data_IF_939295121018
#
_entry.id   IF_939295121018
#
_cell.length_a   1.000
_cell.length_b   1.000
_cell.length_c   1.000
_cell.angle_alpha   90.00
_cell.angle_beta   90.00
_cell.angle_gamma   90.00
#
_symmetry.space_group_name_H-M   'P 1'
#
loop_
_entity.id
_entity.type
_entity.pdbx_description
1 polymer ?
#
# COMPACT_ATOMS: atom_id res chain seq x y z
N UNK A 1 -9.58 27.38 2.46
CA UNK A 1 -10.59 26.24 2.35
C UNK A 1 -10.30 25.10 3.56
N UNK A 2 -11.27 25.25 4.33
CA UNK A 2 -11.04 24.16 5.64
C UNK A 2 -10.53 22.55 5.20
N UNK A 3 -9.77 21.77 5.99
CA UNK A 3 -9.51 20.70 5.56
C UNK A 3 -11.16 19.65 5.60
N UNK A 4 -11.62 19.77 6.50
CA UNK A 4 -13.01 18.58 6.55
C UNK A 4 -13.55 18.69 5.80
N UNK A 5 -13.64 19.92 4.90
CA UNK A 5 -14.66 20.29 3.84
C UNK A 5 -14.43 20.38 2.94
N UNK A 6 -12.81 20.17 2.57
CA UNK A 6 -11.95 19.58 1.64
C UNK A 6 -12.19 17.90 1.36
N UNK A 7 -12.26 16.72 2.70
CA UNK A 7 -12.50 15.41 2.97
C UNK A 7 -13.95 15.25 2.66
N UNK A 8 -14.92 15.80 2.89
CA UNK A 8 -16.24 15.44 2.69
C UNK A 8 -16.40 14.55 1.47
N UNK A 9 -16.48 15.23 -0.18
CA UNK A 9 -16.83 14.22 -0.96
C UNK A 9 -16.08 13.22 -0.74
N UNK A 10 -15.03 12.39 -0.07
CA UNK A 10 -14.24 11.16 -0.23
C UNK A 10 -14.86 10.61 1.01
N UNK A 11 -15.43 10.79 2.34
CA UNK A 11 -16.15 10.27 3.12
C UNK A 11 -17.37 10.04 2.49
N UNK A 12 -17.66 10.52 2.33
CA UNK A 12 -19.09 9.96 1.27
C UNK A 12 -19.25 8.68 0.38
N UNK A 13 -18.33 9.06 -0.54
CA UNK A 13 -17.97 8.15 -1.40
C UNK A 13 -17.76 6.81 -0.52
N UNK A 14 -16.89 6.78 0.30
CA UNK A 14 -16.17 6.18 1.42
C UNK A 14 -18.01 5.08 1.59
N UNK A 15 -18.34 6.09 2.05
CA UNK A 15 -20.28 5.73 2.62
C UNK A 15 -21.04 4.74 1.74
N UNK A 16 -21.05 5.70 0.55
CA UNK A 16 -21.40 4.60 -0.70
C UNK A 16 -21.37 3.65 -1.57
N UNK A 17 -19.93 3.46 -1.31
CA UNK A 17 -19.08 2.27 -1.43
C UNK A 17 -19.93 1.09 -0.68
N UNK A 18 -19.13 1.67 0.86
CA UNK A 18 -20.00 0.30 1.51
C UNK A 18 -21.31 0.00 1.63
N UNK A 19 -22.23 0.63 1.64
CA UNK A 19 -23.89 0.54 1.25
C UNK A 19 -23.76 -0.31 -0.56
N UNK A 20 -23.29 0.00 -0.93
CA UNK A 20 -22.92 -1.18 -2.35
C UNK A 20 -22.69 -2.20 -2.00
N UNK A 21 -21.91 -2.35 -1.48
CA UNK A 21 -21.35 -3.63 -1.01
C UNK A 21 -22.60 -4.70 -0.58
N UNK A 22 -22.95 -3.60 0.30
CA UNK A 22 -24.10 -4.91 1.58
C UNK A 22 -25.43 -4.61 0.79
N UNK A 23 -25.86 -3.73 0.05
CA UNK A 23 -26.77 -3.70 -0.85
C UNK A 23 -27.68 -5.14 -1.33
N UNK A 24 -28.76 -5.05 -1.37
CA UNK A 24 -29.54 -5.79 -2.13
C UNK A 24 -29.21 -5.60 -3.67
N UNK A 25 -29.71 -6.39 -4.49
CA UNK A 25 -29.64 -6.30 -5.93
C UNK A 25 -30.26 -5.28 -6.57
N UNK A 26 -31.52 -4.58 -5.98
CA UNK A 26 -32.36 -3.88 -6.55
C UNK A 26 -32.01 -2.67 -5.94
N UNK A 27 -31.49 -2.57 -5.32
CA UNK A 27 -30.65 -0.93 -4.74
C UNK A 27 -29.52 -0.37 -5.03
N UNK A 28 -28.81 -1.45 -5.81
CA UNK A 28 -27.19 -1.48 -6.65
C UNK A 28 -27.50 -0.28 -7.99
N UNK A 29 -27.98 -0.81 -8.44
CA UNK A 29 -28.28 0.62 -9.51
C UNK A 29 -28.34 1.46 -9.36
N UNK A 30 -29.22 2.38 -8.14
CA UNK A 30 -29.48 3.57 -7.93
C UNK A 30 -27.57 3.99 -7.12
N UNK A 31 -27.49 2.84 -6.41
CA UNK A 31 -26.26 3.60 -5.95
C UNK A 31 -24.97 3.50 -6.34
N UNK A 32 -24.86 2.68 -7.91
CA UNK A 32 -23.96 2.71 -8.73
C UNK A 32 -24.19 4.36 -9.41
N UNK A 33 -25.46 4.64 -9.78
CA UNK A 33 -25.37 6.07 -10.18
C UNK A 33 -24.53 7.26 -9.30
N UNK A 34 -25.10 6.78 -8.05
CA UNK A 34 -24.77 8.14 -6.83
C UNK A 34 -23.18 7.84 -6.76
N UNK A 35 -22.65 6.68 -6.92
CA UNK A 35 -21.12 6.54 -6.98
C UNK A 35 -20.13 7.43 -8.31
N UNK A 36 -20.80 7.12 -9.31
CA UNK A 36 -20.93 7.61 -10.15
C UNK A 36 -20.61 9.14 -10.77
N UNK A 37 -21.20 9.51 -9.93
CA UNK A 37 -21.82 11.19 -9.86
C UNK A 37 -21.25 11.88 -8.60
N UNK A 38 -20.49 11.14 -7.64
CA UNK A 38 -19.94 11.63 -6.29
C UNK A 38 -18.84 12.55 -6.60
N UNK A 39 -18.94 14.29 -5.94
CA UNK A 39 -18.68 14.78 -6.14
C UNK A 39 -16.11 14.65 -6.17
N UNK A 40 -16.16 13.57 -5.57
CA UNK A 40 -14.76 13.26 -5.37
C UNK A 40 -14.77 12.64 -6.72
N UNK A 41 -15.26 11.72 -7.11
CA UNK A 41 -14.81 11.09 -8.64
C UNK A 41 -14.55 11.95 -9.25
N UNK A 42 -15.10 13.14 -9.39
CA UNK A 42 -14.62 14.17 -10.90
C UNK A 42 -13.50 14.95 -10.18
N UNK A 43 -13.26 14.86 -9.17
CA UNK A 43 -11.78 14.94 -8.58
C UNK A 43 -10.91 14.67 -8.58
N UNK A 44 -11.06 13.06 -8.64
CA UNK A 44 -9.91 11.89 -9.08
C UNK A 44 -10.16 11.78 -10.40
N UNK A 45 -10.99 11.48 -11.37
CA UNK A 45 -10.80 11.60 -13.00
C UNK A 45 -9.60 11.92 -13.68
N UNK A 46 -9.04 12.71 -12.83
CA UNK A 46 -7.58 13.12 -13.21
C UNK A 46 -6.27 12.47 -12.85
N UNK A 47 -6.54 11.33 -12.37
CA UNK A 47 -5.54 10.10 -11.79
C UNK A 47 -6.19 8.96 -12.67
N UNK A 48 -5.42 8.13 -13.76
CA UNK A 48 -5.41 7.40 -14.90
C UNK A 48 -5.74 6.57 -14.43
N UNK A 49 -6.00 6.06 -13.44
CA UNK A 49 -5.54 4.74 -12.23
C UNK A 49 -7.01 3.68 -12.75
N UNK A 50 -8.24 4.62 -12.66
CA UNK A 50 -9.48 3.88 -12.56
C UNK A 50 -10.12 4.68 -13.50
N UNK A 51 -10.73 3.92 -14.66
CA UNK A 51 -11.43 4.01 -15.95
C UNK A 51 -12.91 3.78 -15.22
N UNK A 52 -13.84 5.06 -14.69
CA UNK A 52 -14.72 5.11 -14.47
C UNK A 52 -15.24 4.31 -13.15
N UNK A 53 -16.01 3.01 -12.95
CA UNK A 53 -16.54 2.64 -12.12
C UNK A 53 -15.31 1.29 -11.33
N UNK A 54 -14.57 0.91 -12.27
CA UNK A 54 -13.71 -0.33 -12.35
C UNK A 54 -13.25 -0.56 -10.79
N UNK A 55 -13.01 0.46 -10.14
CA UNK A 55 -12.82 -0.02 -9.26
C UNK A 55 -13.74 -0.75 -7.53
N UNK A 56 -14.97 -0.39 -8.04
CA UNK A 56 -16.28 -1.34 -7.67
C UNK A 56 -16.07 -2.29 -7.86
N UNK A 57 -15.36 -3.48 -8.86
CA UNK A 57 -15.71 -4.55 -9.34
C UNK A 57 -14.05 -5.14 -8.95
N UNK A 58 -13.24 -4.51 -8.15
CA UNK A 58 -11.88 -5.12 -8.53
C UNK A 58 -11.14 -4.73 -9.56
N UNK A 59 -9.79 -4.11 -9.15
CA UNK A 59 -8.82 -4.06 -10.00
C UNK A 59 -8.33 -4.27 -11.63
N UNK A 60 -8.43 -3.79 -12.01
CA UNK A 60 -7.80 -3.99 -13.71
C UNK A 60 -6.70 -4.56 -13.68
N UNK A 61 -6.49 -5.64 -14.33
CA UNK A 61 -5.05 -6.43 -14.10
C UNK A 61 -3.71 -5.89 -15.42
N UNK A 62 -3.29 -4.57 -15.38
CA UNK A 62 -2.94 -4.06 -16.39
C UNK A 62 -2.16 -2.90 -16.37
N UNK A 63 -1.87 -2.90 -15.13
CA UNK A 63 -0.99 -1.58 -14.48
C UNK A 63 0.26 -2.04 -13.87
N UNK A 64 1.48 -1.94 -14.28
CA UNK A 64 2.57 -2.62 -13.85
C UNK A 64 3.27 -1.19 -13.13
N UNK A 65 3.23 0.51 -13.24
CA UNK A 65 3.79 1.39 -13.17
C UNK A 65 2.09 2.18 -13.15
N UNK A 66 1.77 2.86 -11.92
CA UNK A 66 0.67 3.84 -11.83
C UNK A 66 1.31 5.29 -12.29
N UNK A 67 0.99 5.61 -13.37
CA UNK A 67 1.44 7.12 -14.01
C UNK A 67 0.32 8.09 -13.49
N UNK A 68 1.03 9.21 -13.63
CA UNK A 68 0.18 10.72 -13.85
C UNK A 68 0.64 12.06 -14.71
N UNK A 69 -0.70 12.17 -15.45
CA UNK A 69 -0.49 13.05 -16.78
C UNK A 69 -0.65 14.55 -16.32
N UNK A 70 -0.61 14.80 -15.00
CA UNK A 70 -0.27 16.35 -14.37
C UNK A 70 0.61 16.33 -13.67
N UNK A 71 1.09 17.11 -13.52
CA UNK A 71 2.35 17.99 -13.21
C UNK A 71 1.98 17.67 -11.20
N UNK A 72 0.95 17.45 -10.77
CA UNK A 72 0.60 17.73 -9.14
C UNK A 72 -0.71 16.96 -9.36
N UNK A 73 -0.73 16.20 -8.19
CA UNK A 73 -2.50 16.34 -7.34
C UNK A 73 -2.37 16.36 -6.02
N UNK A 74 -3.68 16.05 -5.45
CA UNK A 74 -3.80 15.76 -3.83
C UNK A 74 -5.00 14.76 -4.06
N UNK A 75 -5.10 13.79 -3.49
CA UNK A 75 -5.99 12.58 -2.96
C UNK A 75 -6.33 12.33 -1.20
N UNK A 76 -7.71 12.78 -0.80
CA UNK A 76 -7.81 11.89 0.51
C UNK A 76 -7.53 10.40 0.41
N UNK A 77 -6.77 9.87 1.33
CA UNK A 77 -6.73 8.57 1.65
C UNK A 77 -8.40 7.98 1.98
N UNK A 78 -8.98 7.04 1.44
CA UNK A 78 -10.74 6.76 1.63
C UNK A 78 -10.18 5.42 2.23
N UNK A 79 -11.19 5.31 3.56
CA UNK A 79 -11.29 4.32 4.27
C UNK A 79 -12.35 3.40 3.18
N UNK A 80 -12.10 2.38 2.00
CA UNK A 80 -13.12 1.65 1.28
C UNK A 80 -12.61 0.00 1.81
N UNK A 81 -13.76 -0.30 2.62
CA UNK A 81 -13.09 -1.66 3.00
C UNK A 81 -13.85 -2.42 2.35
N UNK A 82 -12.81 -3.68 1.42
CA UNK A 82 -12.92 -4.30 0.29
C UNK A 82 -13.58 -5.17 0.80
N UNK A 83 -14.60 -5.76 2.04
CA UNK A 83 -14.93 -6.75 2.42
C UNK A 83 -16.45 -6.34 3.57
N UNK A 84 -17.34 -6.52 3.00
CA UNK A 84 -18.42 -6.36 4.35
C UNK A 84 -17.83 -6.46 6.03
N UNK A 85 -17.43 -5.95 6.89
CA UNK A 85 -16.98 -6.06 8.27
C UNK A 85 -15.66 -6.25 8.12
N UNK A 86 -14.79 -5.63 7.47
CA UNK A 86 -13.48 -5.33 7.32
C UNK A 86 -13.35 -3.99 7.85
N UNK A 87 -12.71 -3.39 8.78
CA UNK A 87 -12.08 -2.54 9.54
C UNK A 87 -10.93 -1.76 8.67
N UNK A 88 -10.21 -2.13 7.93
CA UNK A 88 -9.45 -2.14 7.69
C UNK A 88 -9.13 -1.96 5.96
N UNK A 89 -8.73 -0.37 5.49
CA UNK A 89 -8.24 -0.77 3.67
C UNK A 89 -6.55 -0.91 3.48
N UNK A 90 -6.41 -2.35 2.77
CA UNK A 90 -5.28 -2.46 2.47
C UNK A 90 -5.22 -2.10 1.05
N UNK A 91 -4.13 -1.71 0.53
CA UNK A 91 -4.26 -1.06 -1.19
C UNK A 91 -2.91 -2.13 -1.32
N UNK A 92 -3.32 -3.29 -2.47
CA UNK A 92 -2.19 -4.05 -2.82
C UNK A 92 -0.55 -3.41 -3.41
N UNK A 93 0.59 -3.88 -3.20
CA UNK A 93 1.68 -3.67 -3.49
C UNK A 93 1.76 -2.74 -4.76
N UNK A 94 1.98 -1.61 -4.77
CA UNK A 94 1.32 -0.53 -6.06
C UNK A 94 3.47 -0.37 -5.94
N UNK A 95 3.49 0.84 -7.08
CA UNK A 95 4.46 1.58 -7.72
C UNK A 95 4.12 2.44 -8.40
N UNK A 96 4.83 4.01 -8.31
CA UNK A 96 4.55 4.98 -9.57
C UNK A 96 5.67 5.72 -10.00
N UNK A 97 5.65 6.32 -10.90
CA UNK A 97 6.76 7.43 -11.67
C UNK A 97 6.82 8.31 -11.41
N UNK A 98 6.18 8.67 -10.41
CA UNK A 98 6.26 10.28 -9.61
C UNK A 98 6.23 10.24 -8.12
N UNK A 99 6.84 11.42 -7.70
CA UNK A 99 7.10 11.16 -5.73
C UNK A 99 6.15 11.64 -5.30
N UNK A 100 5.50 10.75 -3.99
CA UNK A 100 4.64 10.79 -3.13
C UNK A 100 4.94 11.53 -2.17
N UNK A 101 3.87 12.43 -1.63
CA UNK A 101 4.05 12.63 -0.61
C UNK A 101 2.61 12.23 0.51
N UNK A 102 2.69 11.42 1.55
CA UNK A 102 2.15 10.84 2.69
C UNK A 102 1.90 11.43 3.71
N UNK A 103 1.29 12.70 3.81
CA UNK A 103 0.82 13.46 5.14
C UNK A 103 -0.36 12.86 5.92
N UNK A 104 0.40 12.38 7.32
CA UNK A 104 -0.67 12.14 8.57
C UNK A 104 -1.04 13.22 9.42
N UNK A 105 -2.40 13.34 9.01
CA UNK A 105 -3.59 14.65 9.42
C UNK A 105 -3.84 14.50 10.89
N UNK A 106 -4.97 13.34 10.71
CA UNK A 106 -5.43 12.71 12.16
C UNK A 106 -4.79 11.52 12.16
N UNK A 107 -5.20 11.13 13.56
CA UNK A 107 -5.42 9.66 13.67
C UNK A 107 -3.69 8.64 13.26
N UNK A 108 -4.21 7.59 12.78
CA UNK A 108 -2.87 6.60 12.84
C UNK A 108 -3.16 6.02 10.62
N UNK A 109 -1.86 5.91 10.43
CA UNK A 109 -1.80 5.22 8.93
C UNK A 109 -0.51 4.28 8.95
N UNK A 110 -0.61 3.24 8.43
CA UNK A 110 0.75 1.97 8.32
C UNK A 110 0.74 2.35 6.79
N UNK A 111 1.96 2.18 6.34
CA UNK A 111 2.66 1.22 4.99
C UNK A 111 3.66 0.73 5.28
N UNK A 112 3.71 -0.25 4.06
CA UNK A 112 5.27 -1.32 3.91
C UNK A 112 6.20 -0.88 2.97
N UNK A 113 7.02 -0.15 2.88
CA UNK A 113 7.59 0.16 2.27
C UNK A 113 8.56 -0.93 1.82
N UNK A 114 9.01 -1.16 0.96
CA UNK A 114 10.10 -2.03 0.33
C UNK A 114 10.05 -3.40 1.18
N UNK A 115 8.79 -3.94 1.54
CA UNK A 115 8.77 -5.13 2.62
C UNK A 115 8.96 -4.47 3.95
N UNK A 116 9.22 -3.49 4.29
CA UNK A 116 9.63 -3.07 5.83
C UNK A 116 8.14 -2.13 6.05
N UNK A 117 7.47 -2.39 7.30
CA UNK A 117 6.30 -1.97 8.03
C UNK A 117 6.79 -0.62 8.38
N UNK A 118 5.94 0.42 8.44
CA UNK A 118 5.94 1.42 9.29
C UNK A 118 4.63 2.39 9.57
N UNK A 119 4.46 2.32 10.93
CA UNK A 119 3.29 2.79 11.42
C UNK A 119 3.65 4.38 11.66
N UNK A 120 2.98 4.81 11.17
CA UNK A 120 2.72 6.65 11.17
C UNK A 120 1.69 7.37 11.90
N UNK A 121 1.91 8.05 12.87
CA UNK A 121 0.67 9.08 13.45
C UNK A 121 0.49 10.73 13.25
N UNK A 122 -0.05 11.44 13.78
CA UNK A 122 -0.64 12.49 13.18
C UNK A 122 0.82 13.45 13.68
N UNK A 123 0.97 14.39 12.65
CA UNK A 123 2.20 14.84 12.11
C UNK A 123 3.47 14.57 11.50
N UNK A 124 3.26 13.62 11.07
CA UNK A 124 4.71 12.53 10.52
C UNK A 124 3.94 12.60 8.85
N UNK A 125 5.59 12.47 8.21
CA UNK A 125 5.37 12.85 6.38
C UNK A 125 6.35 11.79 5.78
N UNK A 126 5.57 11.10 5.39
CA UNK A 126 6.54 10.15 4.26
C UNK A 126 6.59 10.74 2.82
N UNK A 127 7.89 10.49 2.42
CA UNK A 127 8.47 11.12 1.16
C UNK A 127 8.59 10.03 0.20
N UNK A 128 8.12 9.18 -1.09
CA UNK A 128 8.64 7.97 -1.30
C UNK A 128 8.84 8.93 -3.18
N UNK A 129 10.29 8.22 -3.19
CA UNK A 129 10.69 8.50 -4.61
C UNK A 129 10.20 7.57 -6.03
N UNK A 130 9.58 8.10 -6.92
CA UNK A 130 9.50 6.91 -8.22
C UNK A 130 10.16 5.73 -7.77
N UNK A 131 9.29 4.55 -8.46
CA UNK A 131 9.05 3.25 -8.82
C UNK A 131 9.63 2.72 -7.12
N UNK A 132 9.47 3.05 -5.90
CA UNK A 132 9.42 2.72 -4.51
C UNK A 132 8.09 1.80 -4.49
N UNK A 133 8.37 0.45 -4.23
CA UNK A 133 7.16 -0.34 -3.95
C UNK A 133 7.09 -0.20 -2.85
N UNK A 134 5.73 -0.17 -2.70
CA UNK A 134 4.66 0.14 -1.70
C UNK A 134 3.72 -0.45 -1.34
N UNK A 135 2.76 -0.68 0.13
CA UNK A 135 1.34 -1.00 0.70
C UNK A 135 0.79 -0.25 1.28
N UNK A 136 -0.09 0.05 0.87
CA UNK A 136 -0.81 1.23 1.92
C UNK A 136 -2.33 0.55 2.99
N UNK A 137 -2.38 0.49 4.26
CA UNK A 137 -3.14 0.42 5.17
C UNK A 137 -3.64 1.82 5.82
N UNK A 138 -4.81 1.54 5.97
CA UNK A 138 -5.72 2.83 6.47
C UNK A 138 -7.13 2.15 7.58
N UNK A 139 -6.74 2.17 8.55
CA UNK A 139 -7.31 1.38 9.90
C UNK A 139 -8.72 1.94 10.29
N UNK A 140 -9.19 3.10 10.18
CA UNK A 140 -10.44 4.21 10.47
C UNK A 140 -10.72 4.47 10.33
N UNK A 141 -12.20 5.04 9.82
CA UNK A 141 -13.01 6.50 9.14
C UNK A 141 -12.63 7.45 9.60
N UNK A 142 -12.27 7.88 10.78
CA UNK A 142 -11.83 8.76 11.62
C UNK A 142 -10.47 9.22 11.22
N UNK A 143 -9.24 8.65 10.43
CA UNK A 143 -8.28 8.95 10.09
C UNK A 143 -7.94 9.96 9.13
N UNK A 144 -7.12 10.62 8.78
CA UNK A 144 -7.07 11.38 7.74
C UNK A 144 -5.62 11.65 7.29
N UNK A 145 -5.90 10.99 6.07
CA UNK A 145 -4.57 11.15 5.34
C UNK A 145 -4.50 11.37 4.10
N UNK A 146 -3.49 12.30 3.72
CA UNK A 146 -3.27 12.84 2.33
C UNK A 146 -2.21 12.57 1.24
N UNK A 147 -2.38 12.01 0.47
CA UNK A 147 -1.44 11.69 -0.85
C UNK A 147 -1.61 12.19 -1.85
N UNK A 148 -0.21 13.19 -2.12
CA UNK A 148 0.42 13.75 -2.82
C UNK A 148 1.11 13.52 -3.86
N UNK A 149 0.75 13.78 -4.90
CA UNK A 149 2.06 13.18 -6.18
C UNK A 149 2.27 14.65 -7.07
N UNK A 150 3.98 14.06 -7.11
CA UNK A 150 4.25 15.38 -7.75
C UNK A 150 5.33 14.86 -9.00
N UNK A 151 5.28 15.08 -10.36
CA UNK A 151 5.32 14.44 -11.48
C UNK A 151 6.62 15.32 -11.61
N UNK A 152 8.00 13.93 -11.90
CA UNK A 152 9.34 13.72 -12.25
C UNK A 152 10.02 15.49 -12.60
N UNK A 153 9.22 16.42 -13.21
CA UNK A 153 8.97 17.35 -14.40
C UNK A 153 8.92 18.30 -13.37
N UNK A 154 7.52 18.40 -12.52
CA UNK A 154 7.17 19.61 -12.11
C UNK A 154 7.92 20.65 -11.38
N UNK A 155 8.59 20.08 -10.49
CA UNK A 155 9.94 20.63 -9.67
C UNK A 155 11.43 20.38 -9.79
N UNK A 156 11.04 20.20 -11.39
CA UNK A 156 12.87 20.09 -11.87
C UNK A 156 13.67 21.57 -11.94
N UNK A 157 15.03 21.56 -11.31
CA UNK A 157 15.37 22.69 -11.25
C UNK A 157 15.03 23.66 -9.78
N UNK A 158 14.24 23.47 -9.46
CA UNK A 158 13.89 24.59 -7.95
C UNK A 158 14.52 23.45 -6.98
N UNK A 159 14.06 22.22 -6.67
CA UNK A 159 14.31 21.42 -6.05
C UNK A 159 16.07 20.99 -5.82
N UNK A 160 16.93 21.12 -6.96
CA UNK A 160 18.43 21.27 -6.70
C UNK A 160 18.70 22.51 -6.19
N UNK A 161 18.10 23.37 -6.38
CA UNK A 161 18.48 25.29 -6.10
C UNK A 161 18.20 25.18 -4.86
N UNK A 162 16.92 24.48 -4.23
CA UNK A 162 16.27 24.40 -2.95
C UNK A 162 17.18 23.54 -1.88
N UNK A 163 17.27 22.67 -2.43
CA UNK A 163 18.33 21.52 -1.49
C UNK A 163 19.79 21.41 -1.97
N UNK A 164 20.39 22.68 -2.61
CA UNK A 164 21.60 23.19 -2.50
C UNK A 164 22.37 23.34 -1.21
N UNK A 165 21.54 23.86 -0.45
CA UNK A 165 22.64 24.52 1.10
C UNK A 165 22.09 23.02 2.25
N UNK A 166 21.48 21.92 1.70
CA UNK A 166 21.33 20.48 2.41
C UNK A 166 21.87 19.53 1.91
N UNK A 167 23.26 19.28 1.93
CA UNK A 167 23.28 18.49 1.50
C UNK A 167 23.21 17.00 1.52
N UNK A 168 23.09 16.57 2.28
CA UNK A 168 21.96 15.27 2.51
C UNK A 168 20.72 15.22 1.71
N UNK A 169 19.95 15.95 1.99
CA UNK A 169 18.78 15.82 0.92
C UNK A 169 19.06 16.32 -0.15
N UNK A 170 19.83 17.12 -1.15
CA UNK A 170 20.61 17.42 -2.11
C UNK A 170 21.10 16.14 -2.58
N UNK A 171 21.75 15.49 -1.84
CA UNK A 171 22.71 14.08 -2.52
C UNK A 171 21.20 12.69 -2.55
N UNK A 172 20.22 12.88 -1.51
CA UNK A 172 19.03 11.99 -1.56
C UNK A 172 18.46 12.31 -2.95
N UNK A 173 18.19 14.12 -3.29
CA UNK A 173 17.34 14.00 -4.85
C UNK A 173 18.11 13.72 -5.72
N UNK A 174 19.42 14.46 -5.71
CA UNK A 174 20.16 14.11 -6.72
C UNK A 174 20.54 12.84 -7.53
N UNK A 175 20.45 11.45 -6.71
CA UNK A 175 20.58 10.32 -7.07
C UNK A 175 19.11 9.98 -7.93
N UNK A 176 18.21 10.00 -7.56
CA UNK A 176 16.80 9.70 -8.42
C UNK A 176 16.73 10.31 -9.84
N UNK A 177 17.87 10.16 -10.58
CA UNK A 177 17.89 9.97 -11.74
C UNK A 177 18.75 9.18 -12.56
N UNK A 178 19.22 8.28 -11.60
CA UNK A 178 20.30 7.26 -11.93
C UNK A 178 20.41 5.68 -11.62
N UNK A 179 20.49 5.98 -10.39
CA UNK A 179 20.19 4.17 -9.48
C UNK A 179 19.30 3.76 -8.42
N UNK A 180 18.51 3.06 -9.26
CA UNK A 180 17.50 2.27 -8.37
C UNK A 180 16.90 3.09 -7.28
N UNK A 181 15.64 3.41 -7.66
CA UNK A 181 14.96 4.69 -7.08
C UNK A 181 14.10 4.27 -5.88
N UNK A 182 14.64 3.40 -4.97
CA UNK A 182 14.36 2.27 -3.61
C UNK A 182 14.35 3.42 -2.51
N UNK A 183 14.12 4.68 -2.58
CA UNK A 183 14.04 5.00 -1.23
C UNK A 183 13.09 6.39 -1.11
N UNK A 184 13.17 6.46 0.33
CA UNK A 184 12.19 7.57 1.22
C UNK A 184 13.01 7.79 2.56
N UNK A 185 12.23 9.59 2.76
CA UNK A 185 12.09 10.22 3.44
C UNK A 185 10.73 10.04 4.83
N UNK A 186 11.56 9.75 6.10
CA UNK A 186 10.60 9.82 6.79
C UNK A 186 10.76 11.33 7.48
N UNK A 187 9.71 12.58 7.72
CA UNK A 187 9.48 13.58 8.15
C UNK A 187 9.25 13.57 9.57
N UNK A 188 9.39 14.10 11.00
CA UNK A 188 8.47 14.08 12.10
C UNK A 188 8.91 15.69 12.29
N UNK A 189 7.79 16.04 12.19
CA UNK A 189 7.46 17.55 12.75
C UNK A 189 6.67 17.59 13.72
N UNK A 190 7.20 18.15 15.12
CA UNK A 190 6.58 18.47 16.21
C UNK A 190 5.28 19.30 16.22
N UNK A 191 6.00 20.35 15.56
CA UNK A 191 5.00 21.46 15.11
C UNK A 191 4.15 21.71 13.92
N UNK A 192 3.13 20.65 13.34
CA UNK A 192 2.30 20.50 11.92
C UNK A 192 1.75 21.31 11.71
N UNK A 193 1.34 22.33 12.28
CA UNK A 193 -0.04 23.67 12.27
C UNK A 193 0.67 24.84 10.81
N UNK A 194 1.84 24.81 10.74
CA UNK A 194 2.66 25.43 9.49
C UNK A 194 2.57 24.63 8.07
N UNK A 195 2.35 23.42 8.59
CA UNK A 195 2.02 22.45 7.13
C UNK A 195 0.84 22.37 6.85
N UNK A 196 0.00 22.45 8.01
CA UNK A 196 -0.91 22.42 7.76
C UNK A 196 -1.52 22.95 7.03
N UNK A 197 -1.80 24.27 7.43
CA UNK A 197 -2.00 25.42 6.53
C UNK A 197 -1.65 25.97 5.22
N UNK A 198 -0.67 25.49 5.23
CA UNK A 198 0.48 25.34 3.69
C UNK A 198 -0.64 24.28 3.36
N UNK A 199 -1.07 23.25 3.49
CA UNK A 199 -1.60 21.91 2.28
C UNK A 199 -2.98 23.02 2.13
N UNK A 200 -3.61 23.13 3.23
CA UNK A 200 -5.12 24.26 3.22
C UNK A 200 -4.93 25.13 1.55
N UNK A 201 -3.92 25.86 1.88
CA UNK A 201 -3.50 27.30 0.78
C UNK A 201 -3.21 26.36 -0.61
N UNK A 202 -2.44 25.31 -0.71
CA UNK A 202 -2.62 24.48 -1.68
C UNK A 202 -3.97 23.84 -2.25
N UNK A 203 -4.84 23.53 -1.36
CA UNK A 203 -5.84 23.09 -1.96
C UNK A 203 -7.42 24.04 -2.00
N UNK A 204 -7.03 25.23 -1.69
CA UNK A 204 -7.43 26.77 -2.42
C UNK A 204 -6.92 26.91 -3.59
N UNK A 205 -6.16 27.05 -3.82
CA UNK A 205 -5.48 26.98 -5.02
C UNK A 205 -5.70 26.65 -6.06
N UNK A 206 -5.55 24.88 -5.98
CA UNK A 206 -6.43 23.88 -6.56
C UNK A 206 -7.44 23.99 -7.28
N UNK A 207 -8.66 24.52 -6.60
CA UNK A 207 -9.72 24.46 -6.34
C UNK A 207 -9.94 25.43 -7.16
N UNK A 208 -9.60 26.41 -6.72
CA UNK A 208 -9.63 27.89 -7.59
C UNK A 208 -9.27 27.98 -9.40
N UNK A 209 -8.35 27.64 -9.20
CA UNK A 209 -7.57 27.39 -10.87
C UNK A 209 -7.12 28.45 -11.19
N UNK A 210 -7.10 30.02 -10.70
CA UNK A 210 -6.80 31.20 -11.21
C UNK A 210 -5.84 31.47 -11.79
N UNK A 211 -5.95 32.50 -13.13
CA UNK A 211 -4.67 32.31 -14.01
C UNK A 211 -3.51 32.74 -13.11
N UNK A 212 -2.19 31.52 -13.27
CA UNK A 212 -1.34 30.99 -13.15
C UNK A 212 -0.80 30.48 -11.57
N UNK A 213 -1.84 29.67 -11.11
CA UNK A 213 -2.04 29.04 -10.26
C UNK A 213 -1.27 27.63 -10.12
N UNK A 214 -0.70 27.42 -11.05
CA UNK A 214 0.03 26.00 -11.15
C UNK A 214 1.36 26.59 -10.47
N UNK A 215 1.84 28.26 -10.69
CA UNK A 215 3.15 28.69 -9.98
C UNK A 215 2.97 28.99 -8.41
N UNK A 216 1.60 29.59 -8.32
CA UNK A 216 1.49 29.81 -6.38
C UNK A 216 1.99 28.40 -6.38
N UNK A 217 1.25 27.50 -6.72
CA UNK A 217 1.21 25.95 -6.21
C UNK A 217 2.17 25.62 -6.29
N UNK A 218 3.55 25.58 -7.22
CA UNK A 218 4.66 25.64 -7.24
C UNK A 218 5.98 26.36 -6.42
N UNK A 219 5.47 27.51 -5.84
CA UNK A 219 5.66 28.54 -5.14
C UNK A 219 5.67 27.66 -3.32
N UNK A 220 4.24 27.16 -3.27
CA UNK A 220 3.83 26.28 -2.18
C UNK A 220 4.84 25.62 -1.69
N UNK A 221 4.80 24.49 -2.66
CA UNK A 221 5.29 23.38 -2.40
C UNK A 221 7.02 23.47 -2.41
N UNK A 222 7.62 24.59 -2.66
CA UNK A 222 9.15 25.24 -2.47
C UNK A 222 8.92 25.31 -0.69
N UNK A 223 7.95 26.08 -0.88
CA UNK A 223 7.95 26.58 1.11
C UNK A 223 7.89 25.41 1.71
N UNK A 224 6.58 24.23 1.34
CA UNK A 224 6.67 22.99 2.02
C UNK A 224 7.98 22.46 2.71
N UNK A 225 8.34 22.03 1.32
CA UNK A 225 9.70 21.53 1.39
C UNK A 225 10.50 22.45 2.39
N UNK A 226 10.82 23.25 2.53
CA UNK A 226 11.42 24.29 3.18
C UNK A 226 10.64 23.92 5.26
N UNK A 227 9.32 24.11 4.94
CA UNK A 227 8.47 23.80 6.48
C UNK A 227 9.66 22.30 6.37
N UNK A 228 9.32 21.00 5.96
CA UNK A 228 9.63 19.58 5.56
C UNK A 228 11.46 19.39 6.55
N UNK A 229 12.33 20.02 5.93
CA UNK A 229 13.79 19.70 6.19
C UNK A 229 13.77 20.90 7.28
N UNK A 230 13.29 22.01 7.98
CA UNK A 230 13.62 22.45 9.01
C UNK A 230 13.54 22.24 10.35
N UNK A 231 14.60 22.49 10.62
CA UNK A 231 15.11 21.64 12.46
C UNK A 231 15.60 20.25 12.36
N UNK A 232 15.97 19.57 10.48
CA UNK A 232 16.40 18.56 10.55
C UNK A 232 16.15 17.13 11.17
N UNK A 233 14.79 17.47 11.37
CA UNK A 233 13.75 16.00 12.00
C UNK A 233 13.62 15.37 11.12
N UNK A 234 14.08 14.83 10.08
CA UNK A 234 14.17 13.74 9.33
C UNK A 234 15.13 12.63 9.15
N UNK A 235 14.59 11.29 8.33
CA UNK A 235 15.29 10.27 8.20
C UNK A 235 15.19 9.63 6.73
N UNK A 236 16.74 9.67 5.79
CA UNK A 236 16.64 9.19 4.73
C UNK A 236 16.87 7.69 4.81
N UNK A 237 16.33 7.03 3.88
CA UNK A 237 15.85 5.59 4.00
C UNK A 237 16.81 5.27 2.38
N UNK A 238 17.76 4.57 2.82
CA UNK A 238 18.24 3.83 1.63
C UNK A 238 18.76 2.35 1.77
N UNK A 239 18.00 1.73 0.67
CA UNK A 239 18.22 0.12 0.51
C UNK A 239 18.53 -0.23 -0.51
N UNK A 240 19.37 -1.34 -0.47
CA UNK A 240 19.92 -1.94 -1.11
C UNK A 240 19.13 -3.03 -2.17
N UNK A 241 19.14 -3.33 -3.55
CA UNK A 241 18.52 -4.57 -3.79
C UNK A 241 17.91 -5.43 -3.38
N UNK A 242 18.94 -6.09 -2.53
CA UNK A 242 18.85 -7.37 -1.74
C UNK A 242 18.24 -7.01 -0.97
N UNK A 243 18.27 -5.82 0.05
CA UNK A 243 17.33 -6.11 1.12
C UNK A 243 15.89 -5.72 1.08
N UNK A 244 15.80 -5.45 -0.35
CA UNK A 244 14.10 -5.26 -0.47
C UNK A 244 13.87 -6.20 -1.36
N UNK A 245 14.53 -6.94 -1.74
CA UNK A 245 14.09 -8.50 -2.32
C UNK A 245 14.25 -9.56 -1.02
N UNK A 246 15.00 -9.36 0.01
CA UNK A 246 15.08 -10.49 1.39
C UNK A 246 13.55 -9.68 2.07
N UNK A 247 13.38 -8.73 2.28
CA UNK A 247 12.24 -7.85 2.88
C UNK A 247 10.90 -8.41 2.01
N UNK A 248 10.97 -8.55 0.78
CA UNK A 248 9.71 -8.53 -0.24
C UNK A 248 9.20 -10.40 -0.01
N UNK A 249 10.21 -10.95 -0.37
CA UNK A 249 9.92 -12.33 0.26
C UNK A 249 9.60 -12.84 2.15
N UNK A 250 10.08 -12.24 2.93
CA UNK A 250 9.80 -12.59 3.87
C UNK A 250 7.73 -11.98 3.81
N UNK A 251 7.90 -10.59 3.71
CA UNK A 251 5.98 -10.64 3.51
C UNK A 251 5.45 -11.42 2.85
N UNK A 252 5.70 -11.82 1.41
CA UNK A 252 4.99 -13.04 0.38
C UNK A 252 4.78 -14.06 1.59
N UNK A 253 6.00 -14.74 1.84
CA UNK A 253 5.80 -15.87 2.77
C UNK A 253 4.89 -15.42 4.49
N UNK A 254 4.95 -14.56 4.59
CA UNK A 254 3.43 -14.55 5.83
C UNK A 254 2.51 -14.07 5.38
N UNK A 255 2.21 -13.75 4.49
CA UNK A 255 0.92 -13.57 3.21
C UNK A 255 0.23 -14.86 3.34
N UNK A 256 1.43 -16.00 2.72
CA UNK A 256 1.05 -17.36 2.60
C UNK A 256 0.70 -17.71 3.96
N UNK A 257 1.21 -17.53 4.87
CA UNK A 257 0.98 -17.86 6.21
C UNK A 257 -0.13 -17.40 7.02
N UNK A 258 -0.62 -16.25 6.60
CA UNK A 258 -1.73 -15.88 7.11
C UNK A 258 -3.25 -16.07 6.62
N UNK A 259 -2.95 -16.36 5.23
CA UNK A 259 -3.95 -16.90 4.06
C UNK A 259 -3.66 -19.08 4.06
N UNK A 260 -3.32 -19.72 4.96
CA UNK A 260 -3.13 -20.89 4.33
C UNK A 260 -3.97 -21.71 3.89
N UNK A 261 -5.13 -21.70 4.19
CA UNK A 261 -6.58 -22.40 3.81
C UNK A 261 -6.76 -22.00 1.80
N UNK A 262 -6.65 -21.40 1.61
CA UNK A 262 -7.66 -20.97 0.46
C UNK A 262 -6.52 -19.69 -0.98
N UNK A 263 -5.14 -19.63 -0.44
CA UNK A 263 -4.25 -18.66 -0.56
C UNK A 263 -3.62 -18.98 -1.70
N UNK A 264 -4.49 -18.49 -3.19
CA UNK A 264 -4.29 -19.20 -4.34
C UNK A 264 -2.90 -18.22 -5.33
N UNK A 265 -1.99 -18.63 -6.41
CA UNK A 265 -1.14 -17.91 -6.49
C UNK A 265 -1.12 -16.85 -7.83
N UNK A 266 -2.53 -16.53 -8.28
CA UNK A 266 -2.43 -15.32 -8.86
C UNK A 266 -3.13 -14.49 -8.25
N UNK A 267 -4.16 -14.13 -6.97
CA UNK A 267 -4.66 -13.64 -6.25
C UNK A 267 -3.01 -13.00 -5.35
N UNK A 268 -2.38 -13.64 -4.99
CA UNK A 268 -1.00 -13.84 -4.35
C UNK A 268 -0.07 -12.90 -5.27
N UNK A 269 -0.09 -13.41 -6.62
CA UNK A 269 1.43 -12.36 -7.30
C UNK A 269 0.21 -11.16 -7.99
N UNK A 270 -1.37 -10.68 -7.49
CA UNK A 270 -1.59 -9.71 -7.81
C UNK A 270 -1.73 -8.58 -6.32
N UNK A 271 -1.51 -9.24 -5.53
CA UNK A 271 -1.00 -9.09 -4.03
C UNK A 271 0.14 -7.86 -4.43
N UNK A 272 1.02 -8.65 -4.63
CA UNK A 272 2.44 -7.70 -4.51
C UNK A 272 2.78 -7.57 -6.06
N UNK A 273 1.72 -7.20 -7.16
CA UNK A 273 2.06 -6.41 -8.63
C UNK A 273 2.57 -7.65 -9.24
N UNK A 274 3.10 -8.75 -9.07
CA UNK A 274 3.84 -9.72 -9.63
C UNK A 274 2.55 -10.49 -10.31
N UNK A 275 3.36 -10.64 -12.02
CA UNK A 275 2.76 -11.60 -13.03
C UNK A 275 3.07 -13.03 -11.93
N UNK A 276 2.33 -14.07 -12.06
CA UNK A 276 2.29 -15.31 -11.12
C UNK A 276 3.54 -16.34 -11.96
N UNK A 277 4.15 -15.85 -13.03
CA UNK A 277 5.60 -16.22 -13.20
C UNK A 277 6.29 -15.86 -12.89
N UNK A 278 6.53 -14.38 -12.72
CA UNK A 278 7.78 -13.57 -11.60
C UNK A 278 7.63 -13.99 -10.35
N UNK A 279 6.13 -14.47 -9.54
CA UNK A 279 6.26 -14.89 -8.43
C UNK A 279 6.99 -15.90 -8.33
N UNK A 280 7.20 -17.18 -9.02
CA UNK A 280 7.61 -18.17 -8.98
C UNK A 280 8.97 -18.32 -8.84
N UNK A 281 9.43 -17.55 -10.25
CA UNK A 281 10.94 -17.01 -10.14
C UNK A 281 11.55 -16.42 -9.30
N UNK A 282 10.86 -15.54 -8.29
CA UNK A 282 11.41 -14.76 -7.42
C UNK A 282 11.22 -15.68 -6.34
N UNK A 283 10.29 -16.21 -6.32
CA UNK A 283 10.43 -17.46 -4.77
C UNK A 283 11.46 -18.52 -5.02
N UNK A 284 11.67 -18.84 -6.16
CA UNK A 284 12.83 -20.32 -6.49
C UNK A 284 14.03 -19.09 -5.99
N UNK A 285 14.41 -18.03 -6.72
CA UNK A 285 15.59 -17.23 -6.52
C UNK A 285 16.04 -16.85 -5.04
N UNK A 286 14.72 -16.74 -4.18
CA UNK A 286 15.19 -16.25 -2.76
C UNK A 286 14.58 -17.08 -1.93
N UNK A 287 14.07 -18.62 -2.23
CA UNK A 287 13.99 -19.68 -1.22
C UNK A 287 14.17 -21.12 -1.48
N UNK A 288 14.77 -20.95 -3.07
CA UNK A 288 15.64 -22.21 -3.78
C UNK A 288 13.68 -23.32 -4.42
N UNK A 289 12.61 -22.66 -3.63
CA UNK A 289 11.45 -23.45 -4.13
C UNK A 289 10.27 -22.56 -4.75
N UNK A 290 9.45 -23.06 -5.32
CA UNK A 290 8.32 -22.28 -6.55
C UNK A 290 7.41 -22.01 -4.98
N UNK A 291 6.05 -21.66 -5.69
CA UNK A 291 5.18 -20.98 -4.82
C UNK A 291 4.47 -22.57 -3.89
N UNK A 292 4.03 -23.62 -4.98
CA UNK A 292 3.78 -24.62 -4.34
C UNK A 292 4.30 -25.65 -3.43
N UNK A 293 5.59 -25.44 -3.12
CA UNK A 293 6.62 -26.01 -2.65
C UNK A 293 6.59 -25.37 -1.48
N UNK A 294 6.72 -23.89 -1.32
CA UNK A 294 6.89 -22.92 -0.48
C UNK A 294 5.09 -23.12 0.47
N UNK A 295 4.55 -23.13 0.12
CA UNK A 295 2.79 -23.14 0.44
C UNK A 295 2.83 -24.50 1.51
N UNK A 296 3.20 -25.76 0.74
CA UNK A 296 3.38 -27.16 1.20
C UNK A 296 4.24 -27.44 2.51
N UNK A 297 5.47 -26.71 2.59
CA UNK A 297 6.18 -26.24 3.71
C UNK A 297 5.57 -25.79 4.91
N UNK A 298 5.02 -24.47 4.41
CA UNK A 298 4.70 -23.34 5.09
C UNK A 298 3.16 -24.62 6.49
N UNK A 299 2.55 -24.92 5.33
CA UNK A 299 1.27 -25.98 6.00
C UNK A 299 1.79 -27.03 6.51
N UNK A 300 2.70 -28.39 6.17
CA UNK A 300 3.24 -28.97 6.96
C UNK A 300 3.69 -28.92 8.14
N UNK A 301 4.12 -27.64 8.01
CA UNK A 301 5.37 -26.75 9.42
C UNK A 301 4.09 -26.68 10.21
N UNK A 302 2.99 -25.91 10.20
CA UNK A 302 1.79 -25.48 10.46
C UNK A 302 1.36 -27.25 11.82
N UNK A 303 1.05 -27.71 10.55
CA UNK A 303 0.33 -28.72 10.69
C UNK A 303 1.04 -29.79 12.39
N UNK A 304 2.52 -30.16 11.73
CA UNK A 304 3.44 -29.94 12.96
C UNK A 304 3.07 -29.63 14.36
N UNK A 305 2.68 -28.38 14.54
CA UNK A 305 2.59 -27.64 15.40
C UNK A 305 1.73 -28.06 16.12
N UNK A 306 0.19 -27.91 15.14
CA UNK A 306 -0.85 -27.75 15.58
C UNK A 306 -1.43 -28.92 16.62
N UNK A 307 -0.44 -30.15 15.73
CA UNK A 307 -0.47 -31.71 16.39
C UNK A 307 -0.10 -31.75 17.54
N UNK A 308 0.81 -30.87 17.82
CA UNK A 308 2.23 -30.91 19.09
C UNK A 308 0.82 -30.34 20.43
N UNK A 309 0.44 -28.92 19.97
CA UNK A 309 0.23 -28.10 20.93
C UNK A 309 -1.59 -28.00 21.44
N UNK A 310 -2.01 -29.07 20.04
CA UNK A 310 -3.49 -28.80 20.34
C UNK A 310 -4.17 -30.52 20.13
N UNK A 311 -5.40 -29.80 20.20
CA UNK A 311 -6.32 -31.34 20.36
C UNK A 311 -7.04 -31.67 19.48
N UNK A 312 -7.33 -30.84 18.33
CA UNK A 312 -7.33 -30.99 17.21
C UNK A 312 -7.24 -32.23 16.24
N UNK A 313 -8.43 -33.10 15.93
CA UNK A 313 -8.37 -34.05 15.10
C UNK A 313 -7.26 -33.56 13.69
N UNK A 314 -7.04 -35.08 13.55
CA UNK A 314 -5.78 -34.69 12.48
C UNK A 314 -6.49 -34.61 10.95
N UNK A 315 -8.36 -34.85 10.72
CA UNK A 315 -8.75 -34.88 9.56
C UNK A 315 -9.00 -32.97 9.46
N UNK A 316 -9.44 -32.45 10.68
CA UNK A 316 -9.15 -30.98 11.21
C UNK A 316 -8.70 -30.33 10.94
N UNK A 317 -6.99 -30.44 11.29
CA UNK A 317 -5.98 -30.12 10.98
C UNK A 317 -5.89 -29.85 9.28
N UNK A 318 -5.84 -30.74 8.81
CA UNK A 318 -5.66 -31.15 7.25
C UNK A 318 -6.90 -29.87 6.55
N UNK A 319 -8.03 -30.16 7.10
CA UNK A 319 -9.03 -29.40 6.44
C UNK A 319 -8.57 -27.70 6.60
N UNK A 320 -8.51 -27.38 8.18
CA UNK A 320 -8.43 -26.38 8.26
C UNK A 320 -6.68 -25.82 7.46
N UNK A 321 -6.18 -26.27 7.40
CA UNK A 321 -4.52 -26.10 6.67
C UNK A 321 -4.80 -26.28 4.67
N UNK A 322 -6.04 -26.60 4.49
CA UNK A 322 -6.07 -26.33 2.83
C UNK A 322 -6.12 -27.55 2.18
N UNK A 323 -5.71 -28.65 2.83
CA UNK A 323 -5.30 -29.65 1.76
C UNK A 323 -6.85 -30.36 1.62
N UNK A 324 -6.85 -30.65 0.36
CA UNK A 324 -8.02 -31.52 -0.03
C UNK A 324 -7.98 -32.79 -0.09
N UNK A 325 -6.98 -33.63 0.23
CA UNK A 325 -6.84 -35.01 0.29
C UNK A 325 -5.78 -35.28 1.09
N UNK A 326 -6.37 -36.43 2.36
CA UNK A 326 -5.70 -36.79 3.09
C UNK A 326 -4.65 -37.98 3.19
N UNK A 327 -4.75 -38.55 2.22
CA UNK A 327 -3.44 -39.12 1.72
C UNK A 327 -2.32 -38.73 0.84
N UNK A 328 -2.66 -37.76 0.71
CA UNK A 328 -1.87 -36.56 0.32
C UNK A 328 -0.82 -36.06 0.96
N UNK A 329 -1.53 -35.27 2.20
CA UNK A 329 -1.11 -35.09 3.13
C UNK A 329 -0.26 -35.94 4.11
N UNK A 330 -0.69 -37.03 4.90
CA UNK A 330 0.14 -38.58 5.61
C UNK A 330 1.28 -38.80 4.42
N UNK A 331 1.18 -39.08 2.70
CA UNK A 331 2.56 -39.15 2.45
C UNK A 331 3.40 -38.17 2.44
N UNK A 332 2.78 -36.56 2.33
CA UNK A 332 4.23 -35.63 1.97
C UNK A 332 4.79 -35.22 3.55
N UNK A 333 3.85 -35.56 4.58
CA UNK A 333 4.16 -35.16 6.04
C UNK A 333 5.34 -36.36 6.61
N UNK A 334 4.68 -38.06 5.88
CA UNK A 334 5.54 -38.51 6.43
C UNK A 334 6.83 -37.97 5.98
N UNK A 335 7.09 -37.99 4.44
CA UNK A 335 8.42 -37.46 3.51
C UNK A 335 8.93 -36.47 4.42
N UNK A 336 8.30 -35.70 5.33
CA UNK A 336 9.04 -34.66 5.70
C UNK A 336 9.57 -34.90 7.41
N UNK A 337 9.06 -35.64 7.87
CA UNK A 337 9.04 -36.11 9.21
C UNK A 337 8.73 -37.35 9.97
N UNK A 338 9.30 -38.41 8.46
CA UNK A 338 9.63 -39.68 8.77
C UNK A 338 8.69 -40.54 9.53
N UNK A 339 7.43 -40.03 9.69
CA UNK A 339 6.47 -40.89 9.88
C UNK A 339 5.28 -39.64 10.39
N UNK A 340 3.95 -40.80 10.22
CA UNK A 340 2.81 -40.82 10.60
C UNK A 340 2.11 -39.43 11.36
N UNK A 341 1.12 -38.34 10.67
CA UNK A 341 0.94 -37.53 12.16
C UNK A 341 0.51 -37.93 12.91
N UNK A 342 -0.27 -39.02 13.17
CA UNK A 342 -1.04 -39.68 14.14
C UNK A 342 0.36 -40.12 15.70
N UNK A 343 1.34 -40.91 14.57
CA UNK A 343 2.27 -41.00 15.48
C UNK A 343 3.41 -40.03 15.91
N UNK A 344 3.26 -38.94 15.28
CA UNK A 344 4.10 -37.60 15.70
C UNK A 344 3.24 -37.20 17.05
N UNK A 345 2.14 -36.81 16.92
CA UNK A 345 1.57 -35.97 17.73
C UNK A 345 1.59 -36.94 19.31
N UNK A 346 2.02 -38.56 18.98
CA UNK A 346 2.33 -39.14 20.67
C UNK A 346 3.86 -38.94 21.09
N UNK A 347 4.49 -38.36 20.21
CA UNK A 347 6.32 -38.08 20.62
C UNK A 347 5.99 -37.36 21.67
N UNK A 348 6.70 -37.00 22.75
CA UNK A 348 6.96 -35.87 23.43
C UNK A 348 8.28 -34.65 22.92
#
# INVERSE_FOLDING_TARGET
>A
MDMETWFAPAVELGQLVREYRTAAPEDKERLERLIRNSAYLSRVDIVQSYGGTGFLRGMLPEQNINTIKRDFFMNPATPSPQTPGEKHYQMPYHRHDYLELIFVLRGKYVQSINGVLHEMKAGEVCMLNPNVIHRDEISDTGDRVLFMGLSSGFLKGELMRFFAPHPEVAGFMENQYGRTDQQYILFDRKDFAPVQALLEQIMEEDEKKLPGHHLVIKGYLVRLFGLLVENHSYVCHYQSRSEIEENLVAEILKYMEDHLADVDRTALAAFFHFNPDYLNRFLVRMTGENYSANLRQIRLQRAAEQLKNTDKSVNGIIRELGFSNKGHFNRMFTEKYGMLPGAYRKEE
#
